data_IF_962714863411
#
_entry.id   IF_962714863411
#
_cell.length_a   1.000
_cell.length_b   1.000
_cell.length_c   1.000
_cell.angle_alpha   90.00
_cell.angle_beta   90.00
_cell.angle_gamma   90.00
#
_symmetry.space_group_name_H-M   'P 1'
#
loop_
_entity.id
_entity.type
_entity.pdbx_description
1 polymer ?
#
# COMPACT_ATOMS: atom_id res chain seq x y z
N UNK A 1 15.93 0.09 6.83
CA UNK A 1 16.57 0.48 6.97
C UNK A 1 16.97 1.89 6.38
N UNK A 2 17.04 3.24 7.49
CA UNK A 2 16.64 4.61 6.74
C UNK A 2 17.71 4.52 6.06
N UNK A 3 17.56 5.97 5.26
CA UNK A 3 18.73 6.38 4.52
C UNK A 3 19.51 7.62 5.22
N UNK A 4 20.41 8.19 4.78
CA UNK A 4 21.22 9.03 5.51
C UNK A 4 20.86 10.04 5.45
N UNK A 5 20.06 10.52 4.56
CA UNK A 5 19.45 11.66 4.27
C UNK A 5 17.68 11.94 4.85
N UNK A 6 17.17 10.68 5.00
CA UNK A 6 16.35 10.51 5.71
C UNK A 6 16.93 10.34 7.62
N UNK A 7 17.50 10.01 8.03
CA UNK A 7 17.86 10.53 9.23
C UNK A 7 17.75 11.53 9.81
N UNK A 8 19.27 12.54 8.39
CA UNK A 8 19.34 13.97 8.37
C UNK A 8 17.96 14.61 8.09
N UNK A 9 17.05 14.27 7.50
CA UNK A 9 15.85 14.99 7.66
C UNK A 9 15.18 14.73 8.98
N UNK A 10 14.74 14.16 9.25
CA UNK A 10 13.80 13.90 10.72
C UNK A 10 14.81 14.50 11.94
N UNK A 11 16.15 14.21 12.17
CA UNK A 11 17.09 15.00 12.79
C UNK A 11 16.75 16.80 12.82
N UNK A 12 16.42 17.29 11.51
CA UNK A 12 16.78 18.82 11.59
C UNK A 12 15.47 19.09 12.00
N UNK A 13 13.84 17.93 11.52
CA UNK A 13 12.48 18.63 11.94
C UNK A 13 12.41 18.39 13.05
N UNK A 14 13.64 17.38 14.18
CA UNK A 14 12.96 17.42 15.50
C UNK A 14 13.36 18.33 16.20
N UNK A 15 14.57 19.45 15.64
CA UNK A 15 15.14 20.25 15.93
C UNK A 15 14.10 21.96 16.21
N UNK A 16 13.31 22.01 14.98
CA UNK A 16 12.39 23.07 14.95
C UNK A 16 13.14 24.21 14.18
N UNK A 17 13.52 24.28 13.46
CA UNK A 17 14.33 25.62 12.62
C UNK A 17 13.74 26.75 13.04
N UNK A 18 14.64 27.49 13.43
CA UNK A 18 14.88 28.98 14.34
C UNK A 18 15.01 29.98 12.97
N UNK A 19 16.12 29.71 12.48
CA UNK A 19 16.74 30.40 11.07
C UNK A 19 16.88 30.53 9.82
N UNK A 20 16.71 31.24 8.80
CA UNK A 20 16.46 31.26 7.61
C UNK A 20 17.92 29.91 7.43
N UNK A 21 18.66 30.17 7.57
CA UNK A 21 19.85 29.00 7.36
C UNK A 21 19.37 27.49 7.86
N UNK A 22 18.54 27.47 9.21
CA UNK A 22 18.57 25.87 9.44
C UNK A 22 17.15 25.83 8.49
N UNK A 23 16.20 26.41 8.32
CA UNK A 23 15.31 26.04 7.29
C UNK A 23 15.83 25.57 5.70
N UNK A 24 16.69 26.38 5.42
CA UNK A 24 17.15 25.84 4.08
C UNK A 24 18.07 24.43 3.81
N UNK A 25 18.74 24.34 5.33
CA UNK A 25 19.28 22.85 5.93
C UNK A 25 18.13 21.67 6.05
N UNK A 26 17.18 22.12 6.38
CA UNK A 26 16.12 21.36 6.67
C UNK A 26 15.19 20.81 5.03
N UNK A 27 15.00 21.79 4.11
CA UNK A 27 14.76 21.45 3.11
C UNK A 27 15.26 21.20 2.12
N UNK A 28 16.82 21.22 1.76
CA UNK A 28 18.03 20.58 1.32
C UNK A 28 17.96 18.84 1.74
N UNK A 29 17.77 18.63 3.10
CA UNK A 29 18.00 17.66 3.16
C UNK A 29 16.45 16.36 2.98
N UNK A 30 15.21 17.01 3.04
CA UNK A 30 14.02 17.20 2.37
C UNK A 30 14.24 16.33 1.04
N UNK A 31 14.83 17.67 -0.20
CA UNK A 31 15.13 17.26 -1.38
C UNK A 31 15.82 16.50 -1.20
N UNK A 32 16.76 16.08 -0.68
CA UNK A 32 17.68 14.68 -1.08
C UNK A 32 17.17 13.43 -0.71
N UNK A 33 16.60 13.42 0.12
CA UNK A 33 15.82 12.09 0.77
C UNK A 33 14.52 12.10 -0.20
N UNK A 34 13.62 12.61 -0.86
CA UNK A 34 12.83 12.85 -2.33
C UNK A 34 13.58 12.33 -3.18
N UNK A 35 15.03 12.83 -3.47
CA UNK A 35 15.55 12.14 -4.40
C UNK A 35 16.15 10.37 -4.45
N UNK A 36 15.74 10.19 -3.61
CA UNK A 36 16.24 8.82 -2.96
C UNK A 36 15.46 8.05 -3.08
N UNK A 37 14.15 8.27 -2.48
CA UNK A 37 12.87 7.77 -2.47
C UNK A 37 12.08 7.80 -4.29
N UNK A 38 12.63 8.88 -5.04
CA UNK A 38 12.56 8.74 -6.10
C UNK A 38 13.21 7.99 -7.08
N UNK A 39 14.16 7.81 -6.93
CA UNK A 39 15.49 6.87 -7.65
C UNK A 39 15.12 5.31 -7.31
N UNK A 40 14.55 4.92 -6.18
CA UNK A 40 13.81 3.58 -5.46
C UNK A 40 12.96 3.35 -6.36
N UNK A 41 11.99 4.05 -6.95
CA UNK A 41 10.64 4.09 -7.52
C UNK A 41 10.64 3.90 -9.42
N UNK A 42 11.88 4.54 -9.83
CA UNK A 42 12.15 4.60 -11.44
C UNK A 42 11.82 3.33 -11.94
N UNK A 43 12.45 2.67 -11.99
CA UNK A 43 11.83 0.83 -12.47
C UNK A 43 10.21 0.70 -12.74
N UNK A 44 9.55 1.07 -11.57
CA UNK A 44 8.40 1.08 -11.71
C UNK A 44 7.60 2.22 -12.43
N UNK A 45 8.24 3.74 -12.30
CA UNK A 45 7.37 4.86 -12.76
C UNK A 45 7.41 4.08 -14.08
N UNK A 46 8.83 3.87 -14.91
CA UNK A 46 8.87 3.55 -16.14
C UNK A 46 8.05 2.83 -16.87
N UNK A 47 8.09 1.24 -16.06
CA UNK A 47 6.50 0.09 -16.24
C UNK A 47 5.44 0.89 -16.56
N UNK A 48 5.04 1.79 -15.68
CA UNK A 48 3.54 2.36 -15.82
C UNK A 48 3.72 3.05 -16.79
N UNK A 49 4.66 3.93 -17.35
CA UNK A 49 4.74 4.89 -18.47
C UNK A 49 4.86 3.98 -19.78
N UNK A 50 5.96 2.45 -20.00
CA UNK A 50 5.39 1.83 -20.87
C UNK A 50 4.45 1.45 -21.23
N UNK A 51 2.99 1.54 -20.07
CA UNK A 51 2.16 1.28 -20.34
C UNK A 51 1.15 2.34 -20.69
N UNK A 52 1.65 3.64 -20.93
CA UNK A 52 0.47 4.65 -21.59
C UNK A 52 0.42 5.86 -20.05
N UNK A 53 0.67 5.46 -19.32
CA UNK A 53 0.10 6.45 -18.09
C UNK A 53 1.76 7.07 -17.59
N UNK A 54 1.71 8.54 -17.65
CA UNK A 54 2.65 9.14 -16.94
C UNK A 54 2.62 9.96 -15.79
N UNK A 55 3.31 9.47 -14.78
CA UNK A 55 3.51 9.80 -13.40
C UNK A 55 4.63 10.72 -12.83
N UNK A 56 4.88 10.93 -12.05
CA UNK A 56 5.94 12.08 -11.71
C UNK A 56 6.73 11.21 -10.53
N UNK A 57 5.56 10.60 -9.46
CA UNK A 57 5.79 9.96 -8.59
C UNK A 57 4.49 8.97 -8.03
N UNK A 58 4.61 7.71 -7.02
CA UNK A 58 3.88 7.23 -7.06
C UNK A 58 2.45 7.61 -6.02
N UNK A 59 2.87 8.22 -5.32
CA UNK A 59 1.53 9.57 -4.81
C UNK A 59 0.88 10.28 -5.55
N UNK A 60 1.08 10.76 -6.97
CA UNK A 60 0.28 10.93 -7.62
C UNK A 60 -1.02 9.92 -8.36
N UNK A 61 -0.72 8.86 -8.27
CA UNK A 61 -1.82 7.71 -7.98
C UNK A 61 -2.46 7.78 -6.89
N UNK A 62 -1.75 8.04 -6.00
CA UNK A 62 -2.61 7.87 -4.65
C UNK A 62 -3.79 9.26 -4.14
N UNK A 63 -2.94 10.50 -5.26
CA UNK A 63 -4.09 11.96 -5.08
C UNK A 63 -4.74 12.37 -6.09
N UNK A 64 -4.56 11.38 -7.27
CA UNK A 64 -5.72 11.56 -8.42
C UNK A 64 -6.66 10.64 -8.05
N UNK A 65 -8.33 11.72 -9.04
CA UNK A 65 -9.39 10.75 -9.00
C UNK A 65 -9.70 9.97 -10.27
N UNK A 66 -8.45 10.10 -11.49
CA UNK A 66 -8.64 9.36 -12.47
C UNK A 66 -8.04 7.71 -12.13
N UNK A 67 -8.82 7.26 -13.14
CA UNK A 67 -8.79 5.85 -13.24
C UNK A 67 -7.30 5.72 -13.86
N UNK A 68 -6.70 4.79 -13.00
CA UNK A 68 -5.79 3.93 -13.57
C UNK A 68 -5.25 2.17 -14.09
N UNK A 69 -6.01 1.58 -14.51
CA UNK A 69 -6.69 0.28 -14.87
C UNK A 69 -5.31 -0.32 -15.15
N UNK A 70 -3.96 0.44 -16.34
CA UNK A 70 -2.55 0.08 -16.72
C UNK A 70 -2.60 -0.16 -15.61
N UNK A 71 -1.53 0.84 -14.57
CA UNK A 71 -0.96 0.10 -13.48
C UNK A 71 -1.11 -0.73 -12.19
N UNK A 72 -2.17 -0.99 -12.49
CA UNK A 72 -2.89 -2.57 -11.01
C UNK A 72 -1.82 -3.56 -11.18
N UNK A 73 -1.34 -3.90 -12.14
CA UNK A 73 -0.88 -4.97 -12.74
C UNK A 73 0.77 -4.71 -12.00
N UNK A 74 1.71 -3.56 -12.88
CA UNK A 74 2.75 -3.01 -12.33
C UNK A 74 3.02 -2.53 -10.79
N UNK A 75 1.92 -1.94 -10.45
CA UNK A 75 1.62 -2.02 -8.39
C UNK A 75 1.81 -3.13 -7.75
N UNK A 76 0.88 -3.97 -8.29
CA UNK A 76 0.88 -5.81 -7.79
C UNK A 76 2.06 -6.11 -7.91
N UNK A 77 2.84 -6.43 -9.22
CA UNK A 77 3.83 -6.60 -9.46
C UNK A 77 5.23 -6.82 -8.16
N UNK A 78 5.16 -5.51 -7.86
CA UNK A 78 5.84 -4.66 -6.99
C UNK A 78 5.77 -4.50 -5.66
N UNK A 79 4.85 -5.36 -5.19
CA UNK A 79 4.28 -5.34 -4.09
C UNK A 79 5.45 -6.22 -3.35
N UNK A 80 6.06 -7.39 -3.54
CA UNK A 80 7.29 -7.91 -3.20
C UNK A 80 8.79 -7.32 -2.77
N UNK A 81 8.72 -6.24 -3.24
CA UNK A 81 10.09 -5.52 -3.28
C UNK A 81 10.37 -5.04 -2.34
N UNK A 82 11.73 -4.49 -1.45
CA UNK A 82 11.78 -4.01 -0.22
C UNK A 82 12.13 -2.91 -0.08
N UNK A 83 11.22 -1.66 -0.99
CA UNK A 83 10.90 -0.73 -1.07
C UNK A 83 11.08 -0.23 0.54
N UNK A 84 11.28 1.43 0.78
CA UNK A 84 11.29 1.91 1.28
C UNK A 84 9.84 2.34 2.18
N UNK A 85 9.60 2.63 3.50
CA UNK A 85 8.11 2.28 3.97
C UNK A 85 7.61 3.27 2.84
N UNK A 86 7.75 4.47 3.07
CA UNK A 86 7.19 5.65 2.60
C UNK A 86 6.70 5.10 0.85
N UNK A 87 7.55 4.95 0.53
CA UNK A 87 7.04 4.35 -1.19
C UNK A 87 6.42 3.05 -1.00
N UNK A 88 6.32 1.97 -0.19
CA UNK A 88 5.73 1.16 -0.51
C UNK A 88 4.34 1.06 0.01
N UNK A 89 4.15 2.00 1.33
CA UNK A 89 2.68 2.34 1.80
C UNK A 89 1.86 3.23 0.24
N UNK A 90 2.59 4.02 -0.56
CA UNK A 90 2.44 4.88 -2.08
C UNK A 90 1.71 3.92 -2.13
N UNK A 91 2.74 2.66 -3.09
CA UNK A 91 2.16 1.43 -3.75
C UNK A 91 1.12 0.28 -3.15
N UNK A 92 0.80 0.77 -2.22
CA UNK A 92 -0.44 -0.11 -1.31
C UNK A 92 -1.74 0.88 -1.58
N UNK A 93 -1.30 1.63 -1.15
CA UNK A 93 -2.82 2.81 -1.23
C UNK A 93 -3.06 2.94 -2.72
N UNK A 94 -1.81 2.91 -3.77
CA UNK A 94 -2.85 3.18 -4.55
C UNK A 94 -3.20 2.12 -5.39
N UNK A 95 -3.16 0.95 -4.97
CA UNK A 95 -3.86 -0.53 -5.11
C UNK A 95 -5.54 -0.07 -4.76
N UNK A 96 -5.30 0.02 -3.68
CA UNK A 96 -6.91 0.42 -2.98
C UNK A 96 -7.80 0.52 -3.80
N UNK A 97 -8.43 0.71 -5.00
CA UNK A 97 -9.04 1.17 -5.99
C UNK A 97 -10.44 0.56 -6.85
N UNK A 98 -11.20 0.90 -7.28
CA UNK A 98 -11.91 0.13 -8.10
C UNK A 98 -11.33 -0.71 -8.94
N UNK A 99 -11.17 -2.06 -9.73
CA UNK A 99 -10.82 -2.58 -10.98
C UNK A 99 -9.32 -3.67 -10.58
N UNK A 100 -8.91 -2.69 -9.30
CA UNK A 100 -8.18 -3.84 -8.71
C UNK A 100 -9.33 -5.20 -8.15
N UNK A 101 -8.34 -6.46 -8.40
CA UNK A 101 -9.05 -7.38 -7.89
C UNK A 101 -8.51 -8.51 -7.49
N UNK A 102 -9.17 -9.78 -7.37
CA UNK A 102 -8.43 -10.87 -6.50
C UNK A 102 -7.13 -11.36 -6.34
N UNK A 103 -6.34 -10.88 -7.38
CA UNK A 103 -5.36 -11.03 -7.69
C UNK A 103 -4.71 -10.12 -6.46
N UNK A 104 -4.78 -9.04 -6.33
CA UNK A 104 -4.18 -7.95 -5.65
C UNK A 104 -4.32 -8.11 -4.59
N UNK A 105 -5.96 -8.69 -3.89
CA UNK A 105 -6.37 -8.61 -2.82
C UNK A 105 -5.25 -9.95 -1.65
N UNK A 106 -5.22 -10.94 -2.70
CA UNK A 106 -4.40 -11.89 -2.77
C UNK A 106 -2.47 -11.72 -2.53
N UNK A 107 -2.44 -11.01 -3.52
CA UNK A 107 -0.91 -10.12 -3.24
C UNK A 107 -0.76 -9.17 -2.25
N UNK A 108 -1.59 -8.53 -1.70
CA UNK A 108 -1.52 -7.43 0.02
C UNK A 108 -1.86 -8.51 1.09
N UNK A 109 -2.74 -10.02 0.98
CA UNK A 109 -2.77 -10.68 2.22
C UNK A 109 -1.01 -11.63 2.01
N UNK A 110 -0.67 -11.61 0.87
CA UNK A 110 0.92 -12.03 1.10
C UNK A 110 1.67 -10.84 1.81
N UNK A 111 1.79 -9.84 1.45
CA UNK A 111 2.65 -9.12 1.87
C UNK A 111 2.68 -8.48 3.75
N UNK A 112 1.26 -8.85 4.15
CA UNK A 112 0.50 -8.42 5.45
C UNK A 112 1.71 -8.60 6.67
N UNK A 113 2.22 -10.36 6.47
CA UNK A 113 2.55 -10.47 7.32
C UNK A 113 4.52 -10.23 7.17
N UNK A 114 4.62 -9.69 6.41
CA UNK A 114 6.10 -9.20 5.97
C UNK A 114 5.92 -7.85 6.44
N UNK A 115 5.33 -7.08 6.36
CA UNK A 115 5.05 -5.43 7.37
C UNK A 115 5.74 -5.40 8.55
N UNK A 116 6.95 -4.74 8.59
CA UNK A 116 7.34 -4.31 9.61
C UNK A 116 7.04 -2.85 10.42
N UNK A 117 6.34 -2.12 9.59
CA UNK A 117 5.68 -1.09 10.61
C UNK A 117 4.37 -1.14 10.19
N UNK A 118 3.88 -0.39 11.21
CA UNK A 118 2.29 -0.35 11.51
C UNK A 118 1.27 0.57 10.20
N UNK A 119 2.30 1.52 9.97
CA UNK A 119 1.30 2.07 8.53
C UNK A 119 1.22 1.76 7.47
N UNK A 120 2.18 0.23 7.58
CA UNK A 120 2.49 -0.23 5.64
C UNK A 120 1.23 -1.45 6.29
N UNK A 121 1.01 -1.77 6.88
CA UNK A 121 -0.29 -2.78 7.68
C UNK A 121 -1.64 -2.16 7.55
N UNK A 122 -1.45 -1.16 8.37
CA UNK A 122 -3.18 -0.47 8.24
C UNK A 122 -3.28 -0.24 6.68
N UNK A 123 -2.21 0.49 5.88
CA UNK A 123 -2.55 0.42 4.35
C UNK A 123 -3.09 -0.59 3.64
N UNK A 124 -2.85 -1.65 3.82
CA UNK A 124 -2.83 -2.76 3.61
C UNK A 124 -4.34 -3.04 3.47
N UNK A 125 -4.64 -2.96 5.12
CA UNK A 125 -6.04 -3.37 5.53
C UNK A 125 -6.94 -2.54 4.90
N UNK A 126 -6.56 -0.92 4.24
CA UNK A 126 -7.39 -0.37 3.89
C UNK A 126 -7.52 -0.50 2.56
N UNK A 127 -6.48 -0.74 2.24
CA UNK A 127 -6.89 -1.61 0.80
C UNK A 127 -7.15 -2.37 0.14
N UNK A 128 -7.20 -3.48 0.92
CA UNK A 128 -8.20 -4.20 0.67
C UNK A 128 -9.29 -4.13 0.84
N UNK A 129 -9.38 -2.90 2.01
CA UNK A 129 -11.38 -2.84 2.63
C UNK A 129 -11.75 -1.89 1.04
N UNK A 130 -11.38 -0.85 0.92
CA UNK A 130 -11.75 -0.41 -0.50
C UNK A 130 -11.68 -1.03 -1.71
N UNK A 131 -10.75 -2.06 -2.17
CA UNK A 131 -11.38 -2.91 -3.41
C UNK A 131 -12.20 -3.53 -2.90
N UNK A 132 -12.48 -4.37 -2.17
CA UNK A 132 -13.86 -5.39 -1.86
C UNK A 132 -15.04 -4.25 -1.76
N UNK A 133 -14.97 -3.17 -1.08
CA UNK A 133 -16.11 -1.79 -1.26
C UNK A 133 -16.60 -1.28 -2.72
N UNK A 134 -15.24 -1.28 -3.53
CA UNK A 134 -15.78 -0.17 -4.66
C UNK A 134 -16.54 -1.23 -5.77
N UNK A 135 -15.71 -2.73 -5.41
CA UNK A 135 -16.24 -3.44 -6.55
C UNK A 135 -17.16 -4.29 -5.84
N UNK A 136 -17.73 -5.67 -6.71
CA UNK A 136 -19.17 -6.39 -6.12
C UNK A 136 -18.50 -7.25 -5.88
N UNK A 137 -18.67 -7.66 -4.23
CA UNK A 137 -18.48 -8.36 -3.82
C UNK A 137 -18.54 -10.15 -3.87
N UNK A 138 -19.83 -10.22 -4.15
CA UNK A 138 -19.91 -11.66 -4.96
C UNK A 138 -19.95 -12.05 -5.99
N UNK A 139 -19.47 -11.41 -7.26
CA UNK A 139 -18.37 -11.06 -8.40
C UNK A 139 -16.74 -11.87 -7.49
N UNK A 140 -16.09 -10.98 -6.99
CA UNK A 140 -14.71 -10.85 -6.28
C UNK A 140 -14.97 -12.28 -5.79
N UNK A 141 -16.32 -13.12 -4.78
CA UNK A 141 -16.04 -14.23 -4.28
C UNK A 141 -16.00 -15.58 -5.41
N UNK A 142 -17.12 -15.47 -6.43
CA UNK A 142 -16.96 -16.21 -7.56
C UNK A 142 -15.89 -16.00 -7.70
N UNK A 143 -14.69 -15.31 -8.49
CA UNK A 143 -13.23 -15.48 -9.20
C UNK A 143 -12.21 -16.50 -7.83
N UNK A 144 -12.53 -15.97 -6.85
CA UNK A 144 -11.94 -16.76 -5.41
C UNK A 144 -11.83 -18.10 -6.13
N UNK A 145 -10.56 -18.53 -5.50
CA UNK A 145 -10.06 -20.41 -5.66
C UNK A 145 -10.79 -20.64 -4.56
N UNK A 146 -11.62 -21.69 -4.50
CA UNK A 146 -12.26 -22.29 -3.34
C UNK A 146 -10.89 -22.79 -2.12
N UNK A 147 -10.23 -23.12 -2.65
CA UNK A 147 -9.40 -23.72 -1.47
C UNK A 147 -8.37 -22.55 -0.60
N UNK A 148 -8.97 -20.73 -1.21
CA UNK A 148 -8.08 -19.93 -0.91
C UNK A 148 -9.26 -19.41 0.48
N UNK A 149 -9.36 -19.73 1.60
CA UNK A 149 -10.22 -19.95 2.70
C UNK A 149 -10.11 -18.93 3.03
N UNK A 150 -8.71 -18.48 3.56
CA UNK A 150 -8.65 -17.25 4.36
C UNK A 150 -9.22 -16.12 2.75
N UNK A 151 -9.21 -15.52 1.53
CA UNK A 151 -9.90 -14.59 0.86
C UNK A 151 -11.38 -14.78 1.27
N UNK A 152 -11.86 -16.44 0.82
CA UNK A 152 -13.02 -16.42 0.91
C UNK A 152 -13.90 -15.87 2.31
N UNK A 153 -13.32 -16.17 3.03
CA UNK A 153 -13.52 -15.37 4.82
C UNK A 153 -13.85 -13.94 5.03
N UNK A 154 -12.92 -12.95 4.23
CA UNK A 154 -12.82 -11.82 4.39
C UNK A 154 -14.13 -11.61 3.50
N UNK A 155 -14.21 -12.27 1.99
CA UNK A 155 -15.18 -11.65 1.62
C UNK A 155 -16.55 -11.69 1.90
N UNK A 156 -16.88 -13.00 2.60
CA UNK A 156 -18.10 -13.54 3.59
C UNK A 156 -18.09 -12.24 4.12
N UNK A 157 -17.26 -11.77 5.19
CA UNK A 157 -17.67 -10.34 6.02
C UNK A 157 -18.67 -9.36 5.59
N UNK A 158 -18.15 -9.06 4.48
CA UNK A 158 -18.66 -8.06 3.04
C UNK A 158 -20.19 -8.83 3.12
N UNK A 159 -19.71 -9.84 2.14
CA UNK A 159 -21.50 -10.26 1.85
C UNK A 159 -22.83 -10.61 3.22
N UNK A 160 -21.85 -10.68 4.38
CA UNK A 160 -22.85 -10.50 5.58
C UNK A 160 -23.00 -8.98 5.97
N UNK A 161 -22.67 -8.48 6.18
CA UNK A 161 -22.31 -7.01 5.95
C UNK A 161 -22.30 -5.79 5.39
N UNK A 162 -23.10 -5.78 4.79
CA UNK A 162 -23.34 -4.54 3.51
C UNK A 162 -23.26 -3.68 3.93
N UNK A 163 -23.07 -3.12 4.96
CA UNK A 163 -22.66 -1.56 5.18
C UNK A 163 -21.68 -1.52 5.97
N UNK A 164 -21.00 -2.17 6.33
CA UNK A 164 -19.09 -2.73 7.12
C UNK A 164 -18.77 -0.74 6.88
N UNK A 165 -18.34 -0.52 8.03
CA UNK A 165 -17.18 0.69 8.24
C UNK A 165 -15.61 0.06 8.11
N UNK A 166 -14.66 1.33 7.57
CA UNK A 166 -13.34 0.77 7.68
C UNK A 166 -13.47 0.34 8.89
N UNK A 167 -13.38 1.02 10.19
CA UNK A 167 -13.34 0.79 11.84
C UNK A 167 -13.95 -0.49 12.07
N UNK A 168 -14.51 -0.72 11.87
CA UNK A 168 -15.44 -2.53 12.03
C UNK A 168 -14.92 -3.40 11.29
N UNK A 169 -14.42 -3.20 9.69
CA UNK A 169 -13.55 -4.28 9.34
C UNK A 169 -12.26 -4.55 9.88
N UNK A 170 -11.81 -3.10 10.41
CA UNK A 170 -10.12 -3.25 10.83
C UNK A 170 -10.24 -4.12 11.98
N UNK A 171 -11.21 -3.71 13.16
CA UNK A 171 -11.31 -4.97 14.06
C UNK A 171 -11.40 -6.39 13.62
N UNK A 172 -12.50 -6.47 12.88
CA UNK A 172 -12.52 -7.62 12.53
C UNK A 172 -11.29 -8.54 11.88
N UNK A 173 -10.61 -8.30 11.08
CA UNK A 173 -9.12 -8.30 10.44
C UNK A 173 -8.73 -8.82 11.50
N UNK A 174 -8.21 -7.83 12.59
CA UNK A 174 -6.94 -7.97 13.20
C UNK A 174 -7.37 -9.59 14.39
N UNK A 175 -8.59 -9.16 14.71
CA UNK A 175 -9.06 -10.50 15.92
C UNK A 175 -9.43 -12.06 15.11
N UNK A 176 -9.81 -11.86 13.53
CA UNK A 176 -10.18 -12.79 13.12
C UNK A 176 -9.28 -13.70 12.01
N UNK A 177 -8.13 -12.86 11.38
CA UNK A 177 -7.32 -13.07 10.60
C UNK A 177 -5.86 -13.02 10.58
N UNK A 178 -5.25 -11.77 11.47
CA UNK A 178 -3.95 -11.65 11.87
C UNK A 178 -2.99 -13.02 12.20
N UNK A 179 -3.88 -14.10 12.84
CA UNK A 179 -3.16 -15.56 13.65
C UNK A 179 -3.02 -16.41 12.46
N UNK A 180 -3.96 -16.26 11.32
CA UNK A 180 -4.15 -17.43 10.01
C UNK A 180 -2.65 -16.32 9.41
N UNK A 181 -1.99 -16.00 9.73
CA UNK A 181 -0.79 -15.45 8.63
C UNK A 181 0.55 -16.30 9.22
N UNK A 182 0.36 -16.49 10.77
CA UNK A 182 1.29 -16.80 11.21
C UNK A 182 1.55 -18.34 11.51
N UNK A 183 0.47 -19.20 11.14
CA UNK A 183 0.34 -20.49 10.82
C UNK A 183 0.93 -20.84 9.34
N UNK A 184 0.83 -20.32 8.45
CA UNK A 184 1.27 -19.88 7.08
C UNK A 184 2.81 -19.78 7.01
N UNK A 185 3.32 -19.24 7.72
CA UNK A 185 5.10 -19.49 8.01
C UNK A 185 5.07 -20.18 8.45
N UNK A 186 5.09 -20.87 9.28
CA UNK A 186 5.55 -22.05 9.84
C UNK A 186 5.58 -23.44 9.46
N UNK A 187 5.32 -23.18 8.31
CA UNK A 187 5.70 -24.78 7.15
C UNK A 187 6.51 -24.45 6.19
#
# INVERSE_FOLDING_TARGET
MNTYWEDRFISLLNKNPKTSLEVGEMEYAREQFEIELRKETEKLLEEIKSKGLIITNIWDLVNTKKSYPVAIESLTNHLSYPYHHKNKEGIIRALGIKGAGIKTISALLVEYPNCSNKYISDAIILSIFNIIKLNNVKKLFDQTNENDTLLRDILHVFINNKKITINQFYHFFIENFTDRFIIQTSK
#
